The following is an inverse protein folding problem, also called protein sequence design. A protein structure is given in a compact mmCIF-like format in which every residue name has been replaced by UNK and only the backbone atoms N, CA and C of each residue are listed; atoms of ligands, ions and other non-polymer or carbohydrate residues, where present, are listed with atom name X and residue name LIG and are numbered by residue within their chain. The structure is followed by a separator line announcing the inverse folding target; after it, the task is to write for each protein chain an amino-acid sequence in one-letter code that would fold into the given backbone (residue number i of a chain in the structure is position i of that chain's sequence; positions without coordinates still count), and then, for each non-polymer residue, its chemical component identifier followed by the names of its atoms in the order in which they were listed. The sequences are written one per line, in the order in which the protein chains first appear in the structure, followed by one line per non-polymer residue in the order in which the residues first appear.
data_IF_113909350388
#
_entry.id   IF_113909350388
#
_cell.length_a   1.000
_cell.length_b   1.000
_cell.length_c   1.000
_cell.angle_alpha   90.00
_cell.angle_beta   90.00
_cell.angle_gamma   90.00
#
_symmetry.space_group_name_H-M   'P 1'
#
loop_
_entity.id
_entity.type
_entity.pdbx_description
1 polymer ?
#
# COMPACT_ATOMS: atom_id res chain seq x y z
N UNK A 1 3.56 4.19 -0.69
CA UNK A 1 4.26 4.03 -2.28
C UNK A 1 3.79 4.65 -2.92
N UNK A 2 4.13 4.78 -4.49
CA UNK A 2 3.78 5.89 -5.05
C UNK A 2 4.95 6.77 -5.79
N UNK A 3 4.76 7.30 -7.21
CA UNK A 3 5.80 7.53 -7.80
C UNK A 3 7.20 7.14 -7.56
N UNK A 4 7.89 7.72 -7.41
CA UNK A 4 9.45 6.95 -7.09
C UNK A 4 9.65 5.38 -6.12
N UNK A 5 8.83 5.65 -5.59
CA UNK A 5 8.53 4.39 -4.59
C UNK A 5 8.18 3.29 -5.23
N UNK A 6 8.22 2.52 -5.97
CA UNK A 6 8.34 1.46 -6.68
C UNK A 6 8.24 0.16 -5.99
N UNK A 7 7.86 -0.80 -5.57
CA UNK A 7 7.62 -2.08 -4.60
C UNK A 7 8.73 -2.49 -5.35
N UNK A 8 8.96 -3.12 -7.25
CA UNK A 8 9.80 -3.91 -7.86
C UNK A 8 11.18 -3.33 -7.28
N UNK A 9 11.91 -2.30 -7.52
CA UNK A 9 12.59 -1.66 -7.14
C UNK A 9 13.48 -2.64 -6.50
N UNK A 10 12.87 -2.91 -5.21
CA UNK A 10 13.53 -2.98 -4.28
C UNK A 10 13.82 -4.48 -3.53
N UNK A 11 12.89 -5.39 -4.97
CA UNK A 11 13.03 -6.77 -5.15
C UNK A 11 13.42 -7.23 -6.26
N UNK A 12 13.94 -6.46 -7.10
CA UNK A 12 14.15 -6.55 -8.68
C UNK A 12 15.33 -7.68 -8.52
N UNK A 13 15.38 -9.12 -9.23
CA UNK A 13 16.18 -9.46 -9.60
C UNK A 13 16.26 -10.66 -7.83
N UNK A 14 15.29 -10.49 -7.10
CA UNK A 14 15.49 -11.70 -5.85
C UNK A 14 14.25 -12.74 -6.13
N UNK A 15 15.68 -14.03 -5.27
CA UNK A 15 15.17 -14.80 -5.48
C UNK A 15 14.27 -15.71 -4.34
N UNK A 16 13.75 -16.78 -4.85
CA UNK A 16 13.48 -17.70 -3.49
C UNK A 16 12.48 -16.96 -2.48
N UNK A 17 11.84 -15.76 -2.63
CA UNK A 17 11.08 -14.75 -1.88
C UNK A 17 10.10 -15.99 -0.78
N UNK A 18 9.84 -15.95 0.01
CA UNK A 18 8.88 -16.49 1.29
C UNK A 18 7.75 -15.68 1.55
N UNK A 19 7.33 -14.98 1.37
CA UNK A 19 6.18 -13.99 1.58
C UNK A 19 5.36 -13.10 0.75
N UNK A 20 5.97 -14.06 -0.57
CA UNK A 20 4.62 -13.61 -1.58
C UNK A 20 3.10 -13.64 -1.42
N UNK A 21 2.45 -14.48 -0.84
CA UNK A 21 1.64 -14.67 -0.69
C UNK A 21 1.15 -13.88 0.49
N UNK A 22 1.87 -12.98 1.38
CA UNK A 22 1.24 -12.51 2.34
C UNK A 22 0.70 -10.87 1.97
N UNK A 23 -0.13 -10.57 2.85
CA UNK A 23 -0.94 -9.12 1.96
C UNK A 23 0.21 -8.15 2.18
N UNK A 24 -0.38 -7.07 1.30
CA UNK A 24 0.04 -5.32 1.62
C UNK A 24 -0.56 -4.84 2.73
N UNK A 25 -0.41 -3.63 3.24
CA UNK A 25 -0.61 -2.62 3.99
C UNK A 25 -0.11 -1.33 3.33
N UNK A 26 -0.73 -0.78 2.34
CA UNK A 26 0.21 -0.12 1.58
C UNK A 26 -0.57 1.30 1.33
N UNK A 27 -0.16 2.37 1.34
CA UNK A 27 -0.64 3.61 1.46
C UNK A 27 -0.31 4.43 0.14
N UNK A 28 -0.93 4.99 -1.03
CA UNK A 28 -0.05 5.47 -1.87
C UNK A 28 0.51 7.12 -1.42
N UNK A 29 1.28 7.95 -1.93
CA UNK A 29 1.55 9.42 -1.86
C UNK A 29 0.29 10.55 -1.31
N UNK A 30 -0.45 10.29 -2.73
CA UNK A 30 -1.35 11.05 -2.68
C UNK A 30 -2.88 11.26 -1.67
N UNK A 31 -2.63 10.00 -1.69
CA UNK A 31 -3.55 9.50 -0.54
C UNK A 31 -3.44 9.82 1.04
N UNK A 32 -1.83 10.18 1.19
CA UNK A 32 -1.91 10.39 2.53
C UNK A 32 -1.54 11.68 2.77
N UNK A 33 -1.52 12.74 1.63
CA UNK A 33 -0.95 13.66 1.56
C UNK A 33 -2.91 14.33 1.66
N UNK A 34 -3.58 13.65 0.99
CA UNK A 34 -5.11 14.28 1.06
C UNK A 34 -5.79 13.80 2.37
N UNK A 35 -5.20 12.84 2.96
CA UNK A 35 -5.82 12.34 4.50
C UNK A 35 -5.28 13.71 5.15
N UNK A 36 -3.84 13.77 5.38
CA UNK A 36 -3.52 15.30 5.95
C UNK A 36 -4.36 16.21 6.13
N UNK A 37 -4.63 16.82 4.66
CA UNK A 37 -5.67 17.60 4.41
C UNK A 37 -6.88 17.60 5.00
N UNK A 38 -7.65 16.39 4.77
CA UNK A 38 -9.00 16.18 5.31
C UNK A 38 -8.71 16.04 6.83
N UNK A 39 -8.13 15.71 7.20
CA UNK A 39 -7.63 16.21 9.41
C UNK A 39 -7.69 17.00 9.72
N UNK A 40 -6.46 18.28 8.69
CA UNK A 40 -6.38 19.26 8.90
C UNK A 40 -7.69 20.46 8.90
N UNK A 41 -9.15 20.00 8.07
CA UNK A 41 -10.14 20.37 7.81
C UNK A 41 -11.24 19.72 9.36
N UNK A 42 -10.92 19.15 9.93
CA UNK A 42 -11.68 18.53 10.62
C UNK A 42 -11.82 19.90 12.04
N UNK A 43 -12.79 19.63 12.72
CA UNK A 43 -13.24 20.83 13.78
C UNK A 43 -11.89 20.07 15.17
N UNK A 44 -11.28 20.71 15.82
CA UNK A 44 -11.01 20.47 17.24
C UNK A 44 -11.04 19.50 17.71
N UNK A 45 -12.01 18.90 18.11
CA UNK A 45 -13.23 18.05 18.85
C UNK A 45 -12.80 16.71 18.08
N UNK A 46 -12.44 16.51 16.90
CA UNK A 46 -11.72 15.32 16.50
C UNK A 46 -10.56 15.04 16.10
N UNK A 47 -9.74 15.92 17.25
CA UNK A 47 -8.66 15.90 17.51
C UNK A 47 -8.27 14.41 18.54
N UNK A 48 -6.91 14.26 18.53
CA UNK A 48 -6.45 13.29 19.91
C UNK A 48 -7.38 11.73 19.57
N UNK A 49 -7.18 11.44 18.30
CA UNK A 49 -7.41 10.41 18.09
C UNK A 49 -6.75 9.28 17.06
N UNK A 50 -6.48 8.08 17.22
CA UNK A 50 -5.57 7.14 16.61
C UNK A 50 -6.46 6.76 15.18
N UNK A 51 -5.85 6.77 14.05
CA UNK A 51 -6.50 6.20 13.13
C UNK A 51 -5.20 5.36 11.81
N UNK A 52 -5.68 4.48 11.12
CA UNK A 52 -4.49 3.64 10.56
C UNK A 52 -5.20 3.99 9.47
N UNK A 53 -3.89 4.55 8.56
CA UNK A 53 -3.98 4.91 7.29
C UNK A 53 -3.31 4.20 6.44
N UNK A 54 -4.38 3.15 5.80
CA UNK A 54 -3.75 2.37 5.02
C UNK A 54 -4.91 2.33 3.51
N UNK A 55 -4.68 1.85 2.63
CA UNK A 55 -5.64 1.36 1.06
C UNK A 55 -6.64 0.85 1.63
N UNK A 56 -8.03 0.62 1.33
CA UNK A 56 -8.70 -0.29 2.18
C UNK A 56 -8.86 -1.66 1.33
N UNK A 57 -7.94 -1.93 0.08
CA UNK A 57 -7.53 -3.60 -0.42
C UNK A 57 -6.43 -3.60 0.27
N UNK A 58 -5.76 -4.86 0.07
CA UNK A 58 -4.81 -5.68 0.87
C UNK A 58 -4.49 -6.56 -0.55
N UNK A 59 -4.06 -6.30 -1.59
CA UNK A 59 -3.38 -7.32 -2.75
C UNK A 59 -2.29 -7.92 -1.70
N UNK A 60 -1.62 -8.66 -2.34
CA UNK A 60 -0.66 -9.84 -2.12
C UNK A 60 0.85 -9.05 -2.37
N UNK A 61 1.77 -9.49 -1.81
CA UNK A 61 2.99 -9.14 -1.86
C UNK A 61 3.45 -9.70 -3.72
N UNK A 62 2.97 -10.90 -3.79
CA UNK A 62 3.38 -11.34 -5.10
C UNK A 62 2.90 -10.40 -6.35
N UNK A 63 1.49 -10.18 -6.27
CA UNK A 63 1.05 -9.19 -7.40
C UNK A 63 1.29 -8.00 -7.05
N UNK A 64 1.77 -7.30 -6.33
CA UNK A 64 2.40 -5.71 -5.96
C UNK A 64 3.79 -6.09 -6.85
N UNK A 65 4.92 -6.87 -6.36
CA UNK A 65 5.80 -6.94 -7.17
C UNK A 65 6.06 -7.36 -8.37
N UNK A 66 5.24 -8.13 -8.95
CA UNK A 66 5.10 -8.57 -10.40
C UNK A 66 4.58 -7.30 -10.95
N UNK A 67 3.38 -6.79 -10.25
CA UNK A 67 2.98 -5.67 -11.38
C UNK A 67 3.22 -4.51 -11.70
N UNK A 68 4.42 -4.31 -10.90
CA UNK A 68 5.48 -2.87 -10.79
C UNK A 68 6.55 -3.35 -11.30
N UNK A 69 7.33 -4.28 -12.19
CA UNK A 69 8.05 -4.83 -12.57
C UNK A 69 8.20 -4.33 -14.43
N UNK A 70 7.10 -4.79 -14.92
CA UNK A 70 6.90 -4.68 -16.40
C UNK A 70 7.24 -3.03 -16.55
N UNK A 71 6.40 -1.84 -15.86
CA UNK A 71 6.33 -0.40 -16.59
C UNK A 71 8.09 0.47 -16.57
N UNK A 72 8.82 -0.29 -15.38
CA UNK A 72 10.18 -0.17 -15.35
C UNK A 72 11.26 -0.72 -15.49
N UNK A 73 11.17 -1.99 -16.14
CA UNK A 73 12.06 -2.62 -16.96
C UNK A 73 12.48 -3.79 -15.41
N UNK A 74 12.28 -3.76 -14.59
CA UNK A 74 12.97 -4.29 -13.15
C UNK A 74 12.60 -5.81 -13.23
N UNK A 75 13.51 -6.72 -13.09
CA UNK A 75 13.97 -7.84 -13.25
C UNK A 75 12.97 -9.01 -12.41
N UNK A 76 11.51 -9.29 -12.70
CA UNK A 76 10.84 -10.15 -11.86
C UNK A 76 11.57 -11.37 -10.58
N UNK A 77 10.99 -10.73 -9.51
CA UNK A 77 11.79 -11.73 -8.61
C UNK A 77 10.98 -13.03 -8.67
N UNK A 78 11.63 -14.02 -8.13
CA UNK A 78 10.88 -15.67 -8.33
C UNK A 78 10.27 -15.77 -6.67
N UNK A 79 9.71 -16.82 -6.66
CA UNK A 79 8.91 -16.73 -5.09
C UNK A 79 9.25 -18.59 -4.85
N UNK A 80 9.14 -19.15 -4.02
CA UNK A 80 9.30 -20.46 -3.45
C UNK A 80 7.51 -20.21 -2.49
N UNK A 81 7.83 -21.78 -2.35
CA UNK A 81 5.93 -22.48 -1.63
C UNK A 81 5.90 -21.74 -0.10
N UNK A 82 5.01 -21.18 -0.31
CA UNK A 82 4.52 -20.57 1.28
C UNK A 82 4.79 -20.98 2.36
N UNK A 83 5.36 -20.08 3.37
CA UNK A 83 5.97 -20.59 4.69
C UNK A 83 5.01 -20.00 5.39
N UNK A 84 3.93 -20.77 6.46
CA UNK A 84 3.18 -19.79 7.00
C UNK A 84 3.84 -19.26 7.69
N UNK A 85 3.51 -17.63 7.60
CA UNK A 85 4.09 -16.84 8.43
C UNK A 85 3.13 -15.72 9.39
N UNK A 86 3.43 -15.04 10.04
CA UNK A 86 1.94 -14.17 10.92
C UNK A 86 2.04 -13.07 9.82
N UNK A 87 0.96 -12.53 9.70
CA UNK A 87 0.43 -11.41 9.21
C UNK A 87 -0.30 -10.70 9.86
N UNK A 88 -0.26 -9.25 9.25
CA UNK A 88 -1.90 -8.51 9.69
C UNK A 88 -2.19 -7.77 9.08
N UNK A 89 -3.49 -7.72 8.69
CA UNK A 89 -4.20 -6.76 7.79
C UNK A 89 -4.81 -6.08 8.30
N UNK A 90 -4.77 -4.29 8.07
CA UNK A 90 -4.92 -3.12 8.78
C UNK A 90 -6.07 -2.79 7.88
N UNK A 91 -7.56 -2.71 9.04
CA UNK A 91 -8.09 -2.07 8.50
C UNK A 91 -7.95 -0.39 8.55
N UNK A 92 -8.66 0.33 7.47
CA UNK A 92 -8.99 2.08 7.68
C UNK A 92 -10.49 2.40 7.83
N UNK A 93 -10.89 1.55 8.02
CA UNK A 93 -12.60 1.42 8.33
C UNK A 93 -12.80 2.59 8.96
N UNK A 94 -12.24 2.75 10.08
CA UNK A 94 -12.48 3.72 10.99
C UNK A 94 -11.80 5.34 10.70
N UNK A 95 -10.84 5.21 9.61
CA UNK A 95 -10.57 6.11 9.59
C UNK A 95 -12.00 7.00 8.04
N UNK A 96 -11.97 5.93 6.99
CA UNK A 96 -13.15 6.20 5.90
C UNK A 96 -14.66 6.58 6.76
N UNK A 97 -14.92 6.47 8.17
CA UNK A 97 -15.96 6.46 8.60
C UNK A 97 -16.14 7.55 9.28
N UNK A 98 -15.07 8.40 9.72
CA UNK A 98 -15.01 9.30 10.39
C UNK A 98 -14.03 10.48 9.72
N UNK A 99 -13.49 10.45 8.48
CA UNK A 99 -12.51 11.92 7.72
C UNK A 99 -13.34 11.33 6.36
N UNK A 100 -13.88 12.81 6.12
CA UNK A 100 -14.04 13.06 4.77
C UNK A 100 -13.19 12.85 3.50
N UNK A 101 -12.89 11.92 3.43
CA UNK A 101 -11.61 11.49 2.57
C UNK A 101 -12.39 10.21 1.51
N UNK A 102 -11.95 10.12 0.06
CA UNK A 102 -12.21 9.44 -0.79
C UNK A 102 -10.76 8.83 -1.17
N UNK A 103 -10.47 7.68 -1.09
CA UNK A 103 -9.08 7.23 -1.87
C UNK A 103 -9.01 7.57 -3.49
N UNK A 104 -8.22 8.38 -3.61
CA UNK A 104 -7.99 8.09 -5.16
C UNK A 104 -7.10 7.08 -5.13
N UNK A 105 -6.25 5.90 -4.54
CA UNK A 105 -5.58 4.76 -4.89
C UNK A 105 -6.38 3.63 -4.00
N UNK A 106 -7.39 3.39 -3.87
CA UNK A 106 -8.10 1.92 -2.50
C UNK A 106 -7.55 0.95 -2.86
N UNK A 107 -6.71 0.66 -4.54
CA UNK A 107 -5.93 -1.02 -4.42
C UNK A 107 -4.10 -0.27 -4.60
N UNK A 108 -3.34 -0.72 -3.94
CA UNK A 108 -1.98 -0.94 -4.23
C UNK A 108 -1.91 -1.14 -6.05
N UNK A 109 -2.25 -1.95 -6.49
CA UNK A 109 -2.29 -2.50 -8.05
C UNK A 109 -2.38 -1.57 -9.11
N UNK A 110 -3.39 -0.43 -8.37
CA UNK A 110 -3.75 0.61 -9.15
C UNK A 110 -2.92 2.12 -8.79
N UNK A 111 -1.69 2.06 -8.07
CA UNK A 111 -0.50 2.66 -7.80
C UNK A 111 -0.34 3.43 -8.87
N UNK A 112 -0.41 4.60 -8.93
CA UNK A 112 0.53 5.71 -9.86
C UNK A 112 2.00 5.53 -9.35
N UNK A 113 3.01 5.25 -10.46
CA UNK A 113 4.31 5.32 -10.48
C UNK A 113 5.14 5.94 -11.75
N UNK A 114 6.05 6.51 -11.13
CA UNK A 114 7.02 7.05 -12.58
C UNK A 114 8.21 7.37 -11.39
N UNK A 115 9.40 7.52 -12.65
CA UNK A 115 10.82 7.92 -11.96
C UNK A 115 11.74 8.90 -12.69
#
# INVERSE_FOLDING_TARGET
MGYERIPAKYVSGKKNLTTGHLPVNYLHRDDAIGIIEAFLSLPNEAWNQTYNVVSPQHPTRREVYLGSCEPFGYIPPTFKDDISESYKLISSERLQANVPYSFIYPNPLDFHYSL
#
